data_IF_040087680132
#
_entry.id   IF_040087680132
#
_cell.length_a   1.000
_cell.length_b   1.000
_cell.length_c   1.000
_cell.angle_alpha   90.00
_cell.angle_beta   90.00
_cell.angle_gamma   90.00
#
_symmetry.space_group_name_H-M   'P 1'
#
loop_
_entity.id
_entity.type
_entity.pdbx_description
1 polymer ?
#
# COMPACT_ATOMS: atom_id res chain seq x y z
N UNK A 1 -58.57 14.10 9.06
CA UNK A 1 -57.22 15.23 8.94
C UNK A 1 -56.46 14.56 10.05
N UNK A 2 -56.95 14.95 11.49
CA UNK A 2 -55.82 14.44 12.55
C UNK A 2 -54.95 13.33 12.57
N UNK A 3 -55.68 11.80 12.17
CA UNK A 3 -55.32 10.06 11.74
C UNK A 3 -54.31 10.19 10.77
N UNK A 4 -54.14 10.94 9.84
CA UNK A 4 -53.25 10.66 8.92
C UNK A 4 -51.82 11.26 8.96
N UNK A 5 -52.02 12.17 10.18
CA UNK A 5 -50.76 13.09 10.70
C UNK A 5 -49.91 11.96 11.26
N UNK A 6 -50.58 11.54 12.37
CA UNK A 6 -50.21 10.01 13.71
C UNK A 6 -49.62 9.59 12.67
N UNK A 7 -50.11 8.72 11.40
CA UNK A 7 -49.67 7.29 10.45
C UNK A 7 -48.48 7.98 9.91
N UNK A 8 -48.13 9.02 9.41
CA UNK A 8 -46.98 9.88 9.06
C UNK A 8 -46.15 9.94 9.80
N UNK A 9 -46.35 10.52 11.61
CA UNK A 9 -45.00 10.57 12.52
C UNK A 9 -44.79 9.47 12.68
N UNK A 10 -45.34 8.05 13.36
CA UNK A 10 -45.51 7.27 13.18
C UNK A 10 -44.23 6.26 12.34
N UNK A 11 -44.20 6.62 10.88
CA UNK A 11 -43.87 6.30 9.86
C UNK A 11 -42.01 6.52 9.71
N UNK A 12 -42.31 8.13 9.96
CA UNK A 12 -41.00 8.93 10.20
C UNK A 12 -40.18 8.93 11.27
N UNK A 13 -40.67 8.11 13.06
CA UNK A 13 -40.05 7.94 14.10
C UNK A 13 -39.47 6.38 13.34
N UNK A 14 -39.97 5.44 13.17
CA UNK A 14 -39.14 4.18 12.58
C UNK A 14 -37.91 3.63 11.59
N UNK A 15 -38.05 5.41 10.99
CA UNK A 15 -36.90 5.75 9.61
C UNK A 15 -35.52 6.02 10.21
N UNK A 16 -35.63 6.18 11.40
CA UNK A 16 -34.35 7.02 12.75
C UNK A 16 -34.34 6.45 13.55
N UNK A 17 -34.26 4.89 13.53
CA UNK A 17 -33.29 3.48 14.44
C UNK A 17 -32.52 2.97 13.99
N UNK A 18 -32.41 2.98 12.63
CA UNK A 18 -31.15 2.42 12.52
C UNK A 18 -29.95 2.48 13.09
N UNK A 19 -29.89 2.37 14.05
CA UNK A 19 -28.67 1.61 15.03
C UNK A 19 -27.42 1.09 14.10
N UNK A 20 -26.51 2.47 13.91
CA UNK A 20 -25.24 1.72 12.93
C UNK A 20 -25.13 1.32 14.30
N UNK A 21 -25.42 0.08 14.14
CA UNK A 21 -24.48 -1.15 14.68
C UNK A 21 -22.81 -1.12 13.73
N UNK A 22 -22.34 -0.98 14.42
CA UNK A 22 -20.95 -1.19 13.65
C UNK A 22 -20.81 -2.60 13.21
N UNK A 23 -20.28 -2.40 11.60
CA UNK A 23 -19.85 -3.92 11.13
C UNK A 23 -18.83 -4.62 11.79
N UNK A 24 -19.50 -6.08 12.43
CA UNK A 24 -18.39 -6.66 13.70
C UNK A 24 -17.37 -7.56 11.96
N UNK A 25 -16.80 -7.90 12.34
CA UNK A 25 -15.99 -8.76 11.33
C UNK A 25 -16.72 -10.04 11.15
N UNK A 26 -16.92 -10.53 12.44
CA UNK A 26 -17.70 -11.69 12.33
C UNK A 26 -18.84 -12.34 11.63
N UNK A 27 -19.56 -11.15 11.56
CA UNK A 27 -20.84 -10.73 10.52
C UNK A 27 -20.63 -11.48 9.18
N UNK A 28 -19.58 -10.75 8.55
CA UNK A 28 -19.53 -11.37 7.08
C UNK A 28 -18.19 -11.89 6.64
N UNK A 29 -17.10 -12.14 7.82
CA UNK A 29 -16.23 -12.55 7.37
C UNK A 29 -15.71 -13.71 8.23
N UNK A 30 -14.71 -15.47 7.82
CA UNK A 30 -14.12 -16.00 8.38
C UNK A 30 -12.45 -15.42 8.77
N UNK A 31 -11.58 -16.11 9.81
CA UNK A 31 -10.26 -15.59 9.92
C UNK A 31 -9.56 -16.39 8.97
N UNK A 32 -9.78 -15.76 7.89
CA UNK A 32 -9.23 -16.58 6.21
C UNK A 32 -8.68 -15.11 5.53
N UNK A 33 -7.59 -15.17 4.55
CA UNK A 33 -7.40 -14.19 3.35
C UNK A 33 -7.74 -15.10 2.61
N UNK A 34 -8.72 -13.40 1.65
CA UNK A 34 -9.10 -14.01 0.13
C UNK A 34 -7.87 -13.31 -0.63
N UNK A 35 -6.84 -13.81 -1.50
CA UNK A 35 -6.07 -13.22 -1.97
C UNK A 35 -6.81 -13.29 -3.73
N UNK A 36 -6.78 -11.67 -3.95
CA UNK A 36 -7.06 -11.77 -5.84
C UNK A 36 -5.94 -11.00 -6.50
N UNK A 37 -6.01 -12.18 -7.10
CA UNK A 37 -5.16 -11.92 -8.59
C UNK A 37 -5.71 -11.03 -9.51
N UNK A 38 -5.08 -9.70 -9.85
CA UNK A 38 -5.58 -9.16 -11.30
C UNK A 38 -4.70 -8.92 -11.75
N UNK A 39 -5.17 -8.69 -13.09
CA UNK A 39 -4.21 -8.44 -14.56
C UNK A 39 -4.61 -7.15 -14.69
N UNK A 40 -3.79 -5.99 -14.47
CA UNK A 40 -4.15 -4.95 -15.10
C UNK A 40 -3.69 -4.04 -16.62
N UNK A 41 -3.93 -4.22 -17.62
CA UNK A 41 -3.69 -3.54 -18.76
C UNK A 41 -3.95 -2.85 -20.04
N UNK A 42 -3.64 -2.20 -20.56
CA UNK A 42 -4.03 -1.29 -21.47
C UNK A 42 -2.54 -0.49 -21.99
N UNK A 43 -3.26 0.83 -22.08
CA UNK A 43 -2.15 2.10 -22.64
C UNK A 43 -2.73 3.45 -21.82
N UNK A 44 -1.85 4.64 -21.82
CA UNK A 44 -2.38 5.85 -21.40
C UNK A 44 -4.11 6.20 -21.83
N UNK A 45 -4.67 5.75 -22.85
CA UNK A 45 -6.09 6.05 -23.59
C UNK A 45 -7.11 4.91 -22.55
N UNK A 46 -6.78 3.63 -22.84
CA UNK A 46 -7.68 2.82 -22.58
C UNK A 46 -7.04 1.77 -21.37
N UNK A 47 -7.78 1.42 -19.96
CA UNK A 47 -7.08 0.64 -18.93
C UNK A 47 -8.52 -0.73 -18.68
N UNK A 48 -7.63 -1.76 -18.97
CA UNK A 48 -8.82 -2.90 -18.25
C UNK A 48 -8.51 -3.59 -17.39
N UNK A 49 -9.23 -4.49 -16.40
CA UNK A 49 -8.87 -5.06 -15.20
C UNK A 49 -9.49 -6.74 -15.43
N UNK A 50 -8.47 -7.36 -14.90
CA UNK A 50 -8.83 -9.02 -15.51
C UNK A 50 -8.65 -9.52 -14.20
N UNK A 51 -9.78 -10.80 -14.01
CA UNK A 51 -9.48 -11.78 -12.65
C UNK A 51 -8.28 -12.49 -13.81
N UNK A 52 -7.49 -12.96 -12.75
CA UNK A 52 -6.49 -14.12 -12.70
C UNK A 52 -6.57 -15.29 -12.10
N UNK A 53 -6.70 -14.93 -10.82
CA UNK A 53 -7.14 -16.34 -9.87
C UNK A 53 -7.39 -15.59 -8.67
N UNK A 54 -8.50 -16.42 -7.91
CA UNK A 54 -8.65 -16.40 -6.39
C UNK A 54 -7.65 -17.22 -5.35
N UNK A 55 -7.46 -17.07 -4.66
CA UNK A 55 -6.50 -17.86 -3.59
C UNK A 55 -7.10 -17.76 -2.38
N UNK A 56 -7.25 -18.65 -1.30
CA UNK A 56 -7.23 -19.06 -0.04
C UNK A 56 -6.09 -18.56 1.06
N UNK A 57 -5.78 -18.37 1.75
CA UNK A 57 -5.15 -18.73 2.81
C UNK A 57 -5.82 -18.66 4.32
N UNK A 58 -4.93 -19.39 5.10
CA UNK A 58 -5.05 -19.85 6.44
C UNK A 58 -5.89 -18.90 7.68
N UNK A 59 -5.13 -17.48 7.54
CA UNK A 59 -5.74 -16.72 8.44
C UNK A 59 -5.85 -14.70 7.54
N UNK A 60 -6.49 -14.27 8.43
CA UNK A 60 -6.47 -12.79 7.72
C UNK A 60 -5.77 -11.98 8.96
N UNK A 61 -4.46 -11.42 8.52
CA UNK A 61 -3.82 -10.15 9.11
C UNK A 61 -3.57 -8.70 9.41
N UNK A 62 -4.74 -8.47 8.25
CA UNK A 62 -5.72 -7.31 8.31
C UNK A 62 -6.71 -6.48 9.24
N UNK A 63 -6.85 -5.12 9.11
CA UNK A 63 -8.09 -4.67 9.80
C UNK A 63 -9.05 -5.46 9.60
N UNK A 64 -9.83 -5.61 11.26
CA UNK A 64 -10.95 -6.07 11.59
C UNK A 64 -12.12 -5.32 12.26
N UNK A 65 -11.77 -4.00 12.17
CA UNK A 65 -12.43 -2.93 12.69
C UNK A 65 -12.94 -1.73 11.38
N UNK A 66 -13.31 -1.01 11.22
CA UNK A 66 -13.80 0.24 10.25
C UNK A 66 -13.35 -0.31 8.99
N UNK A 67 -14.32 -1.48 8.55
CA UNK A 67 -14.21 -2.54 7.65
C UNK A 67 -14.52 -1.61 6.10
N UNK A 68 -15.57 -1.01 6.17
CA UNK A 68 -15.93 -0.41 4.67
C UNK A 68 -15.32 1.52 5.18
N UNK A 69 -14.30 1.78 6.34
CA UNK A 69 -13.84 2.82 5.95
C UNK A 69 -12.42 2.76 5.05
N UNK A 70 -11.82 3.76 4.33
CA UNK A 70 -10.93 4.20 4.01
C UNK A 70 -9.94 4.83 4.58
N UNK A 71 -8.75 5.18 5.18
CA UNK A 71 -8.18 6.24 5.84
C UNK A 71 -7.70 7.31 4.60
N UNK A 72 -6.95 6.79 3.65
CA UNK A 72 -6.51 7.84 2.32
C UNK A 72 -7.20 7.11 0.73
N UNK A 73 -7.37 7.72 0.10
CA UNK A 73 -8.06 7.59 -1.38
C UNK A 73 -7.40 5.87 -2.09
N UNK A 74 -5.68 6.40 -2.41
CA UNK A 74 -4.81 5.78 -3.23
C UNK A 74 -5.68 6.39 -4.60
N UNK A 75 -5.09 5.62 -5.31
CA UNK A 75 -5.43 6.07 -7.10
C UNK A 75 -6.43 4.75 -7.65
N UNK A 76 -6.58 4.01 -6.79
CA UNK A 76 -7.52 2.75 -6.97
C UNK A 76 -8.37 2.37 -5.54
N UNK A 77 -9.31 1.28 -5.44
CA UNK A 77 -10.23 0.74 -4.45
C UNK A 77 -10.84 -0.98 -4.50
N UNK A 78 -10.46 -1.63 -3.99
CA UNK A 78 -10.98 -2.72 -3.95
C UNK A 78 -12.02 -2.92 -3.42
N UNK A 79 -13.43 -2.88 -3.53
CA UNK A 79 -14.99 -2.49 -2.80
C UNK A 79 -15.34 -4.04 -3.00
N UNK A 80 -15.61 -4.66 -1.60
CA UNK A 80 -16.48 -5.90 -1.50
C UNK A 80 -17.80 -5.36 -0.75
N UNK A 81 -18.67 -6.49 -1.53
CA UNK A 81 -19.88 -5.65 -1.13
C UNK A 81 -20.75 -7.18 -0.23
N UNK A 82 -21.47 -7.61 0.27
CA UNK A 82 -22.52 -8.41 0.23
C UNK A 82 -23.82 -8.47 -0.81
N UNK A 83 -23.55 -9.43 -1.06
CA UNK A 83 -24.50 -9.68 -2.37
C UNK A 83 -26.23 -10.04 -2.43
N UNK A 84 -26.14 -10.06 -1.00
CA UNK A 84 -27.77 -9.98 -0.52
C UNK A 84 -27.92 -8.64 -0.52
N UNK A 85 -27.33 -8.25 0.67
CA UNK A 85 -28.07 -6.52 1.10
C UNK A 85 -27.32 -5.35 0.35
N UNK A 86 -26.40 -6.19 -0.48
CA UNK A 86 -25.76 -4.51 -1.52
C UNK A 86 -24.79 -3.89 -0.66
N UNK A 87 -24.68 -4.09 0.62
CA UNK A 87 -23.79 -3.13 1.50
C UNK A 87 -22.39 -3.20 1.45
N UNK A 88 -21.87 -2.26 1.73
CA UNK A 88 -20.56 -2.25 1.38
C UNK A 88 -19.75 -2.50 2.57
N UNK A 89 -19.43 -4.08 2.75
CA UNK A 89 -18.47 -4.77 3.85
C UNK A 89 -17.25 -4.90 4.06
N UNK A 90 -16.44 -4.09 2.88
CA UNK A 90 -14.77 -3.86 3.35
C UNK A 90 -14.64 -2.97 2.17
N UNK A 91 -13.61 -2.44 2.33
CA UNK A 91 -12.49 -1.59 1.44
C UNK A 91 -11.29 -1.61 1.67
N UNK A 92 -10.74 -1.80 0.55
CA UNK A 92 -9.00 -1.96 0.38
C UNK A 92 -8.37 -0.68 -0.30
N UNK A 93 -7.80 0.58 0.01
CA UNK A 93 -7.13 1.79 -1.11
C UNK A 93 -6.10 0.79 -1.51
N UNK A 94 -5.20 1.45 -2.75
CA UNK A 94 -4.07 1.07 -3.45
C UNK A 94 -3.44 2.39 -4.40
N UNK A 95 -2.34 2.22 -4.71
CA UNK A 95 -1.83 2.44 -5.82
C UNK A 95 -0.92 0.78 -6.67
N UNK A 96 -0.87 1.21 -7.99
CA UNK A 96 -0.12 0.65 -8.47
C UNK A 96 1.08 0.48 -9.85
N UNK A 97 2.13 0.16 -10.08
CA UNK A 97 2.59 0.17 -10.77
C UNK A 97 2.63 0.42 -12.28
N UNK A 98 1.30 -0.41 -12.56
CA UNK A 98 0.61 -0.31 -13.47
C UNK A 98 0.55 1.37 -13.96
N UNK A 99 -0.15 2.06 -12.93
CA UNK A 99 -1.06 3.82 -12.96
C UNK A 99 0.18 4.59 -13.30
N UNK A 100 1.41 4.27 -12.42
CA UNK A 100 2.45 5.05 -12.17
C UNK A 100 3.09 4.93 -14.15
N UNK A 101 3.33 3.62 -14.27
CA UNK A 101 3.79 3.21 -15.69
C UNK A 101 2.88 3.99 -16.78
N UNK A 102 1.30 4.43 -17.07
CA UNK A 102 0.51 4.79 -17.72
C UNK A 102 0.81 6.65 -17.60
N UNK A 103 1.46 7.03 -16.81
CA UNK A 103 2.30 8.41 -17.26
C UNK A 103 3.75 8.30 -17.68
N UNK A 104 4.07 7.59 -17.94
CA UNK A 104 4.86 7.57 -18.74
C UNK A 104 5.05 7.68 -20.63
N UNK A 105 6.27 7.95 -21.27
CA UNK A 105 6.01 8.06 -23.27
C UNK A 105 5.99 7.25 -23.65
N UNK A 106 6.01 5.77 -22.87
CA UNK A 106 5.50 4.55 -23.55
C UNK A 106 4.57 4.34 -23.22
N UNK A 107 3.95 4.49 -22.42
CA UNK A 107 2.16 3.89 -22.28
C UNK A 107 1.56 4.54 -23.22
N UNK A 108 1.76 5.87 -24.27
CA UNK A 108 1.28 6.23 -25.00
C UNK A 108 1.12 6.13 -26.58
N UNK A 109 2.26 4.88 -26.15
CA UNK A 109 2.62 3.91 -28.06
C UNK A 109 2.19 2.76 -27.82
N UNK A 110 2.20 1.86 -26.39
CA UNK A 110 2.61 0.49 -26.03
C UNK A 110 1.49 0.02 -25.32
N UNK A 111 0.66 -1.22 -25.34
CA UNK A 111 0.35 -1.87 -24.28
C UNK A 111 1.27 -2.68 -23.79
N UNK A 112 1.20 -2.67 -22.32
CA UNK A 112 1.46 -3.65 -20.89
C UNK A 112 0.45 -4.27 -20.32
N UNK A 113 0.59 -5.16 -19.64
CA UNK A 113 0.18 -6.04 -18.67
C UNK A 113 0.75 -5.63 -17.27
N UNK A 114 0.33 -6.10 -16.31
CA UNK A 114 0.65 -6.02 -14.98
C UNK A 114 0.16 -6.53 -14.17
N UNK A 115 0.68 -7.21 -13.38
CA UNK A 115 0.09 -8.07 -12.35
C UNK A 115 -0.06 -7.18 -11.05
N UNK A 116 -1.53 -7.67 -10.35
CA UNK A 116 -1.52 -6.65 -9.23
C UNK A 116 -2.24 -7.93 -8.29
N UNK A 117 -2.14 -7.92 -6.73
CA UNK A 117 -2.64 -8.84 -5.83
C UNK A 117 -3.17 -7.69 -5.06
N UNK A 118 -3.83 -8.39 -4.29
CA UNK A 118 -5.06 -7.59 -2.98
C UNK A 118 -5.48 -8.66 -2.14
N UNK A 119 -5.33 -8.31 -0.92
CA UNK A 119 -5.75 -8.97 0.13
C UNK A 119 -7.22 -8.18 0.95
N UNK A 120 -8.49 -9.45 1.00
CA UNK A 120 -9.03 -9.22 1.22
C UNK A 120 -10.13 -10.29 2.55
N UNK A 121 -10.61 -9.99 3.80
CA UNK A 121 -11.11 -11.12 4.63
C UNK A 121 -11.85 -12.05 3.76
N UNK A 122 -11.55 -13.36 4.09
CA UNK A 122 -12.71 -14.58 2.96
C UNK A 122 -13.85 -14.10 3.62
N UNK A 123 -14.91 -14.49 2.72
CA UNK A 123 -16.13 -14.09 2.92
C UNK A 123 -16.83 -15.54 3.48
N UNK A 124 -18.58 -14.82 4.01
CA UNK A 124 -18.80 -16.35 4.35
C UNK A 124 -19.87 -16.77 3.96
N UNK A 125 -20.24 -15.59 2.84
CA UNK A 125 -21.54 -15.78 1.49
C UNK A 125 -21.31 -15.24 0.62
N UNK A 126 -22.05 -15.34 -0.91
CA UNK A 126 -21.01 -14.70 -1.24
C UNK A 126 -21.45 -13.33 -2.25
N UNK A 127 -20.25 -12.48 -2.36
CA UNK A 127 -20.03 -10.96 -2.19
C UNK A 127 -19.91 -10.66 -3.85
N UNK A 128 -20.23 -9.52 -4.38
CA UNK A 128 -19.43 -9.07 -5.06
C UNK A 128 -18.68 -7.84 -5.24
N UNK A 129 -17.33 -7.90 -5.79
CA UNK A 129 -15.72 -7.33 -5.55
C UNK A 129 -16.03 -6.82 -7.09
N UNK A 130 -15.66 -5.10 -6.50
CA UNK A 130 -15.85 -3.63 -7.17
C UNK A 130 -14.25 -3.52 -7.55
N UNK A 131 -13.51 -3.21 -8.67
CA UNK A 131 -11.96 -2.73 -8.54
C UNK A 131 -12.63 -1.99 -9.64
N UNK A 132 -11.82 -0.53 -8.44
CA UNK A 132 -11.57 1.00 -9.40
C UNK A 132 -10.54 1.59 -9.58
N UNK A 133 -9.81 1.91 -10.60
CA UNK A 133 -8.98 2.54 -10.95
C UNK A 133 -9.47 4.12 -11.29
N UNK A 134 -8.15 5.23 -10.78
CA UNK A 134 -8.50 6.18 -10.95
C UNK A 134 -7.56 7.15 -11.32
N UNK A 135 -7.71 8.30 -12.28
CA UNK A 135 -6.52 9.15 -12.70
C UNK A 135 -6.27 9.91 -11.75
N UNK A 136 -5.21 11.39 -12.03
CA UNK A 136 -4.60 11.87 -11.04
C UNK A 136 -6.20 13.28 -10.73
N UNK A 137 -6.71 13.22 -11.78
CA UNK A 137 -7.81 14.20 -11.51
C UNK A 137 -9.24 13.47 -10.60
N UNK A 138 -8.53 12.66 -9.94
CA UNK A 138 -9.39 11.38 -8.93
C UNK A 138 -10.73 11.57 -9.98
N UNK A 139 -10.53 10.93 -11.21
CA UNK A 139 -11.81 10.62 -12.12
C UNK A 139 -11.73 9.09 -11.58
N UNK A 140 -13.05 8.28 -11.93
CA UNK A 140 -12.94 6.79 -11.98
C UNK A 140 -12.79 6.23 -14.10
N UNK A 141 -11.32 5.96 -14.16
CA UNK A 141 -10.94 5.49 -15.32
C UNK A 141 -11.47 4.02 -16.24
N UNK A 142 -11.32 3.58 -15.32
CA UNK A 142 -10.82 1.77 -15.73
C UNK A 142 -12.09 1.52 -13.78
N UNK A 143 -13.50 0.35 -14.19
CA UNK A 143 -13.88 -0.18 -13.32
C UNK A 143 -14.21 -1.42 -13.63
N UNK A 144 -13.91 -2.82 -12.59
CA UNK A 144 -14.36 -4.15 -13.21
C UNK A 144 -15.19 -4.68 -11.79
N UNK A 145 -16.38 -5.49 -11.95
CA UNK A 145 -17.23 -5.98 -10.84
C UNK A 145 -17.30 -7.61 -11.47
N UNK A 146 -16.90 -8.14 -10.18
CA UNK A 146 -16.90 -9.58 -10.51
C UNK A 146 -17.54 -10.43 -8.88
N UNK A 147 -18.49 -11.64 -9.21
CA UNK A 147 -19.21 -12.57 -8.05
C UNK A 147 -17.94 -13.39 -7.56
N UNK A 148 -18.10 -13.47 -6.17
CA UNK A 148 -16.91 -14.25 -5.70
C UNK A 148 -17.91 -14.61 -4.85
N UNK A 149 -18.06 -16.60 -5.28
CA UNK A 149 -18.74 -17.45 -4.15
C UNK A 149 -17.99 -18.60 -3.24
N UNK A 150 -17.68 -18.24 -1.60
CA UNK A 150 -16.78 -18.57 -1.43
C UNK A 150 -16.87 -20.21 -0.97
N UNK A 151 -18.02 -21.06 -1.66
CA UNK A 151 -17.98 -22.51 -2.10
C UNK A 151 -17.04 -22.90 -3.87
N UNK A 152 -17.11 -21.81 -4.35
CA UNK A 152 -16.33 -22.57 -5.44
C UNK A 152 -15.22 -22.99 -5.54
N UNK A 153 -15.10 -24.02 -5.87
CA UNK A 153 -14.08 -25.13 -5.99
C UNK A 153 -12.71 -24.40 -6.78
N UNK A 154 -12.84 -23.61 -7.36
CA UNK A 154 -11.56 -23.22 -7.85
C UNK A 154 -10.71 -22.07 -7.12
N UNK A 155 -11.39 -21.44 -6.00
CA UNK A 155 -10.68 -21.10 -4.88
C UNK A 155 -9.38 -21.63 -4.50
N UNK A 156 -8.32 -21.25 -4.96
CA UNK A 156 -7.08 -22.79 -4.35
C UNK A 156 -6.58 -22.09 -3.25
N UNK A 157 -6.36 -23.32 -2.35
CA UNK A 157 -5.99 -23.14 -0.73
C UNK A 157 -4.60 -23.39 -0.99
N UNK A 158 -3.67 -22.31 -0.47
CA UNK A 158 -2.44 -21.63 -0.28
C UNK A 158 -1.77 -21.34 0.82
N UNK A 159 -0.25 -21.55 1.02
CA UNK A 159 0.16 -21.39 2.29
C UNK A 159 -0.38 -21.90 3.72
N UNK A 160 -0.90 -23.25 3.40
CA UNK A 160 -1.43 -24.32 4.57
C UNK A 160 -0.29 -24.97 4.86
N UNK A 161 0.47 -25.18 4.04
CA UNK A 161 1.68 -26.38 3.83
C UNK A 161 3.02 -25.70 3.11
N UNK A 162 4.23 -26.16 3.50
CA UNK A 162 5.23 -25.67 2.63
C UNK A 162 5.57 -23.89 2.98
N UNK A 163 5.24 -23.56 3.82
CA UNK A 163 5.22 -22.15 3.89
C UNK A 163 6.75 -21.93 4.06
N UNK A 164 6.93 -20.79 3.35
CA UNK A 164 8.65 -20.35 3.57
C UNK A 164 9.07 -19.93 5.08
N UNK A 165 10.05 -20.42 5.57
CA UNK A 165 10.86 -20.00 7.15
C UNK A 165 10.66 -18.21 7.38
N UNK A 166 10.47 -18.62 8.20
CA UNK A 166 10.44 -16.63 8.59
C UNK A 166 10.85 -16.76 10.16
N UNK A 167 11.76 -15.40 10.42
CA UNK A 167 11.85 -15.09 11.82
C UNK A 167 11.19 -13.97 12.27
N UNK A 168 10.87 -13.93 13.66
CA UNK A 168 10.15 -12.77 13.99
C UNK A 168 11.09 -12.24 14.63
N UNK A 169 11.17 -10.51 14.31
CA UNK A 169 11.96 -9.49 14.45
C UNK A 169 11.55 -8.74 15.54
N UNK A 170 10.71 -8.72 15.81
CA UNK A 170 9.14 -7.75 16.55
C UNK A 170 8.29 -7.99 16.57
N UNK A 171 7.62 -8.04 17.93
CA UNK A 171 6.65 -8.85 18.64
C UNK A 171 5.52 -7.59 18.65
N UNK A 172 4.58 -6.77 18.50
CA UNK A 172 3.37 -6.55 18.75
C UNK A 172 2.64 -6.94 20.45
N UNK A 173 2.82 -5.96 21.43
CA UNK A 173 2.03 -6.07 22.35
C UNK A 173 0.37 -7.09 22.49
N UNK A 174 -0.30 -6.63 21.27
CA UNK A 174 -1.14 -6.85 21.08
C UNK A 174 -1.40 -7.52 19.39
N UNK A 175 -1.41 -8.74 18.92
CA UNK A 175 -1.41 -9.16 18.24
C UNK A 175 -2.32 -9.59 17.46
N UNK A 176 -3.38 -8.99 18.00
CA UNK A 176 -4.72 -8.96 17.30
C UNK A 176 -5.39 -7.46 16.53
N UNK A 177 -4.09 -7.07 17.13
CA UNK A 177 -4.87 -5.18 16.53
C UNK A 177 -3.75 -4.35 16.57
N UNK A 178 -2.77 -5.17 15.61
CA UNK A 178 -1.29 -4.67 15.13
C UNK A 178 -1.42 -4.64 13.67
N UNK A 179 -0.56 -3.56 13.15
CA UNK A 179 -0.09 -3.90 12.16
C UNK A 179 0.84 -4.89 11.58
N UNK A 180 0.93 -5.91 10.64
CA UNK A 180 1.46 -6.69 10.33
C UNK A 180 2.63 -6.61 9.13
N UNK A 181 4.48 -6.48 9.42
CA UNK A 181 5.04 -6.26 7.99
C UNK A 181 6.25 -7.43 7.95
N UNK A 182 6.22 -7.81 6.86
CA UNK A 182 7.66 -8.77 6.51
C UNK A 182 8.22 -8.11 5.41
N UNK A 183 9.40 -8.57 6.19
CA UNK A 183 10.92 -8.36 5.37
C UNK A 183 10.49 -9.81 4.49
N UNK A 184 11.11 -9.34 2.77
CA UNK A 184 11.34 -10.46 2.28
C UNK A 184 13.14 -10.17 1.76
N UNK A 185 13.96 -11.20 1.56
CA UNK A 185 14.98 -11.71 0.90
C UNK A 185 15.08 -11.43 -0.62
N UNK A 186 15.31 -10.72 -1.14
CA UNK A 186 15.85 -10.74 -2.75
C UNK A 186 16.88 -10.54 -3.15
N UNK A 187 17.79 -11.63 -4.21
CA UNK A 187 19.38 -11.36 -4.40
C UNK A 187 20.17 -12.07 -3.56
N UNK A 188 19.62 -12.81 -2.18
CA UNK A 188 20.85 -12.99 -1.26
C UNK A 188 20.24 -14.89 -1.38
N UNK A 189 21.53 -15.39 -1.67
CA UNK A 189 21.55 -17.00 -2.00
C UNK A 189 21.31 -17.67 -0.55
N UNK A 190 21.57 -19.15 -0.46
CA UNK A 190 21.09 -19.46 0.98
C UNK A 190 21.87 -19.26 2.17
N UNK A 191 23.52 -19.64 1.82
CA UNK A 191 24.09 -18.91 2.70
C UNK A 191 24.78 -17.23 2.91
N UNK A 192 23.84 -16.35 2.40
CA UNK A 192 23.76 -14.94 2.65
C UNK A 192 22.50 -14.86 3.63
N UNK A 193 21.88 -15.45 4.21
CA UNK A 193 20.90 -15.83 4.57
C UNK A 193 20.96 -14.97 6.56
N UNK A 194 22.05 -14.88 7.09
CA UNK A 194 22.75 -14.64 7.87
C UNK A 194 22.90 -12.78 7.51
N UNK A 195 23.18 -12.35 6.55
CA UNK A 195 23.49 -11.18 6.09
C UNK A 195 22.43 -10.23 5.82
N UNK A 196 20.96 -11.16 5.44
CA UNK A 196 20.38 -10.32 4.98
C UNK A 196 19.07 -10.20 6.64
N UNK A 197 19.64 -11.04 7.45
CA UNK A 197 18.33 -11.04 8.69
C UNK A 197 19.34 -9.90 9.29
N UNK A 198 21.00 -9.54 9.40
CA UNK A 198 21.34 -8.49 10.00
C UNK A 198 21.32 -6.95 8.86
N UNK A 199 21.00 -7.44 7.87
CA UNK A 199 20.32 -6.13 7.37
C UNK A 199 19.18 -5.70 7.78
N UNK A 200 18.04 -7.10 7.78
CA UNK A 200 16.40 -7.09 8.39
C UNK A 200 16.70 -6.01 9.89
N UNK A 201 17.62 -6.13 10.40
CA UNK A 201 17.55 -5.73 12.17
C UNK A 201 17.84 -4.17 11.99
N UNK A 202 19.33 -3.88 11.18
CA UNK A 202 18.92 -2.31 10.64
C UNK A 202 17.88 -1.62 10.52
N UNK A 203 17.46 -2.40 9.45
CA UNK A 203 16.45 -1.37 8.71
C UNK A 203 15.16 -1.47 9.50
N UNK A 204 14.72 -2.57 10.90
CA UNK A 204 13.56 -2.37 12.00
C UNK A 204 14.26 -1.46 12.66
N UNK A 205 15.81 -1.03 13.17
CA UNK A 205 15.64 -0.11 13.90
C UNK A 205 15.86 0.99 13.25
N UNK A 206 16.35 1.50 12.48
CA UNK A 206 15.94 2.90 11.39
C UNK A 206 14.51 3.12 11.73
N UNK A 207 13.44 2.03 11.07
CA UNK A 207 12.41 2.70 11.43
C UNK A 207 12.17 3.16 12.88
N UNK A 208 12.38 2.29 13.24
CA UNK A 208 12.14 2.86 14.99
C UNK A 208 12.61 3.80 15.40
N UNK A 209 13.43 4.24 14.50
CA UNK A 209 14.41 5.79 15.05
C UNK A 209 13.30 6.93 14.93
N UNK A 210 12.43 6.52 14.54
CA UNK A 210 11.64 7.69 13.53
C UNK A 210 10.30 7.61 14.24
N UNK A 211 9.68 8.97 14.74
CA UNK A 211 8.79 9.08 15.13
C UNK A 211 7.25 9.39 13.59
N UNK A 212 6.32 8.83 14.12
CA UNK A 212 5.25 8.13 15.12
C UNK A 212 6.06 6.56 15.36
N UNK A 213 6.72 5.91 14.26
CA UNK A 213 7.02 4.69 14.92
C UNK A 213 7.65 4.27 16.09
N UNK A 214 8.57 5.36 16.39
CA UNK A 214 9.72 5.37 18.05
C UNK A 214 8.25 4.98 18.75
N UNK A 215 7.53 5.65 19.07
CA UNK A 215 6.51 6.50 20.27
C UNK A 215 5.51 4.71 19.47
N UNK A 216 5.05 4.24 19.02
CA UNK A 216 4.01 3.53 18.55
C UNK A 216 4.51 2.11 18.13
N UNK A 217 6.37 1.55 18.40
CA UNK A 217 6.62 0.28 18.19
C UNK A 217 5.28 -0.43 18.14
N UNK A 218 5.00 -0.69 19.51
CA UNK A 218 4.43 -2.11 20.04
C UNK A 218 2.81 -2.20 19.25
N UNK A 219 2.49 -1.40 18.05
CA UNK A 219 1.42 -1.64 17.10
C UNK A 219 1.71 -2.07 16.29
N UNK A 220 3.31 -2.77 15.81
CA UNK A 220 3.62 -3.62 14.77
C UNK A 220 4.11 -5.29 15.39
N UNK A 221 4.09 -5.97 13.94
CA UNK A 221 4.38 -6.88 14.51
C UNK A 221 5.54 -7.48 13.23
N UNK A 222 6.80 -7.65 13.13
CA UNK A 222 7.50 -7.68 12.10
C UNK A 222 7.99 -9.15 11.91
N UNK A 223 8.16 -9.52 10.80
CA UNK A 223 8.63 -10.90 10.11
C UNK A 223 9.74 -10.64 8.97
N UNK A 224 11.25 -11.24 9.49
CA UNK A 224 11.81 -11.61 7.98
C UNK A 224 11.42 -13.28 7.58
N UNK A 225 10.91 -13.12 6.29
CA UNK A 225 11.05 -13.95 5.24
C UNK A 225 12.30 -15.05 4.98
N UNK A 226 12.51 -16.05 5.20
CA UNK A 226 13.77 -16.59 4.16
C UNK A 226 13.63 -17.33 2.82
N UNK A 227 13.58 -16.26 2.24
CA UNK A 227 13.18 -16.77 0.93
C UNK A 227 14.68 -16.60 -0.21
N UNK A 228 15.45 -17.57 -0.30
CA UNK A 228 16.70 -17.14 -0.66
C UNK A 228 16.77 -18.03 -2.77
N UNK A 229 17.26 -16.88 -3.31
CA UNK A 229 17.61 -16.68 -4.33
C UNK A 229 18.51 -17.78 -5.08
N UNK A 230 18.56 -17.73 -6.71
CA UNK A 230 19.72 -18.81 -6.83
C UNK A 230 20.63 -17.76 -7.33
N UNK A 231 20.72 -16.51 -7.45
CA UNK A 231 21.82 -15.58 -7.69
C UNK A 231 21.93 -14.76 -7.01
N UNK A 232 23.10 -14.15 -6.43
CA UNK A 232 23.45 -13.50 -5.30
C UNK A 232 23.44 -12.16 -6.61
N UNK A 233 22.95 -10.70 -5.42
CA UNK A 233 22.24 -9.09 -6.32
C UNK A 233 21.32 -9.00 -7.01
N UNK A 234 20.93 -8.17 -7.67
CA UNK A 234 20.03 -7.68 -8.80
C UNK A 234 19.99 -7.94 -10.06
N UNK A 235 19.26 -7.86 -10.90
CA UNK A 235 19.07 -7.54 -12.33
C UNK A 235 19.43 -6.15 -12.94
N UNK A 236 20.28 -5.83 -13.71
CA UNK A 236 20.62 -4.35 -13.96
C UNK A 236 20.68 -4.47 -15.16
N UNK A 237 19.42 -3.99 -16.15
CA UNK A 237 19.18 -3.93 -17.26
C UNK A 237 20.07 -3.36 -18.50
N UNK A 238 20.18 -2.26 -18.33
CA UNK A 238 21.28 -1.22 -18.96
C UNK A 238 22.67 -2.33 -18.96
N UNK A 239 23.12 -2.92 -17.77
CA UNK A 239 24.38 -3.71 -17.98
C UNK A 239 24.73 -4.67 -18.78
N UNK A 240 22.81 -5.21 -19.38
CA UNK A 240 22.79 -6.61 -19.64
C UNK A 240 22.90 -7.41 -18.42
N UNK A 241 22.82 -7.81 -17.45
CA UNK A 241 23.38 -8.17 -16.32
C UNK A 241 21.90 -8.73 -15.66
N UNK A 242 21.54 -10.37 -16.03
CA UNK A 242 20.03 -10.53 -15.76
C UNK A 242 20.38 -11.41 -14.32
N UNK A 243 19.46 -11.71 -13.52
CA UNK A 243 20.01 -12.40 -12.27
C UNK A 243 18.68 -12.81 -12.11
N UNK A 244 18.82 -14.59 -11.81
CA UNK A 244 17.89 -15.23 -11.23
C UNK A 244 17.48 -15.32 -9.45
N UNK A 245 16.56 -14.38 -9.14
CA UNK A 245 16.41 -14.29 -7.91
C UNK A 245 15.02 -14.31 -7.64
N UNK A 246 14.57 -14.37 -6.07
CA UNK A 246 13.53 -14.72 -5.61
C UNK A 246 12.39 -14.23 -6.26
N UNK A 247 12.40 -12.82 -6.54
CA UNK A 247 11.12 -12.16 -6.53
C UNK A 247 11.20 -11.54 -8.13
N UNK A 248 12.99 -11.88 -8.99
CA UNK A 248 12.28 -11.19 -10.39
C UNK A 248 13.11 -9.53 -10.23
N UNK A 249 13.44 -9.18 -9.41
CA UNK A 249 13.53 -7.52 -9.11
C UNK A 249 14.94 -7.05 -10.18
N UNK A 250 14.78 -5.86 -10.64
CA UNK A 250 15.29 -4.71 -11.24
C UNK A 250 15.32 -3.74 -11.50
N UNK A 251 16.68 -3.24 -11.45
CA UNK A 251 16.77 -1.51 -11.68
C UNK A 251 16.31 -1.39 -12.92
N UNK A 252 16.04 0.17 -13.70
CA UNK A 252 15.93 0.66 -14.87
C UNK A 252 14.63 0.54 -14.99
N UNK A 253 13.38 0.37 -14.03
CA UNK A 253 11.86 0.32 -14.65
C UNK A 253 11.71 1.58 -14.70
N UNK A 254 10.90 1.38 -15.89
CA UNK A 254 10.66 2.63 -16.79
C UNK A 254 11.79 3.35 -17.36
N UNK A 255 12.95 2.58 -18.06
CA UNK A 255 14.36 3.59 -17.91
C UNK A 255 14.53 4.53 -17.11
N UNK A 256 14.25 4.16 -15.93
CA UNK A 256 14.82 5.57 -14.19
C UNK A 256 15.96 4.41 -13.90
N UNK A 257 16.95 5.19 -14.00
CA UNK A 257 18.46 4.33 -13.31
C UNK A 257 18.10 3.29 -11.71
N UNK A 258 17.98 4.26 -11.20
CA UNK A 258 17.97 3.90 -9.51
C UNK A 258 15.93 3.77 -9.13
N UNK A 259 15.45 3.14 -10.08
CA UNK A 259 13.96 2.65 -9.73
C UNK A 259 14.12 1.12 -10.32
N UNK A 260 13.98 0.73 -8.75
CA UNK A 260 14.50 -0.86 -8.35
C UNK A 260 12.89 -1.21 -7.97
N UNK A 261 12.30 -2.09 -9.12
CA UNK A 261 11.34 -2.80 -8.91
C UNK A 261 11.12 -4.06 -8.79
N UNK A 262 9.69 -5.42 -8.64
CA UNK A 262 9.70 -6.49 -9.23
C UNK A 262 8.13 -6.24 -9.88
N UNK A 263 8.25 -7.16 -10.93
CA UNK A 263 6.96 -7.26 -11.77
C UNK A 263 6.03 -8.77 -11.72
N UNK A 264 6.71 -9.05 -10.67
CA UNK A 264 6.02 -10.45 -10.45
C UNK A 264 5.41 -10.45 -9.03
N UNK A 265 4.00 -9.48 -8.99
CA UNK A 265 3.66 -9.83 -7.85
C UNK A 265 3.32 -10.99 -7.04
N UNK A 266 2.56 -11.94 -8.25
CA UNK A 266 2.28 -13.20 -8.11
C UNK A 266 2.93 -13.63 -7.14
N UNK A 267 4.25 -13.87 -7.58
CA UNK A 267 5.34 -14.81 -7.13
C UNK A 267 5.71 -14.28 -5.89
N UNK A 268 5.57 -13.08 -5.47
CA UNK A 268 5.87 -12.29 -4.17
C UNK A 268 4.89 -12.70 -3.04
N UNK A 269 3.68 -13.42 -3.69
CA UNK A 269 2.57 -12.96 -2.57
C UNK A 269 2.83 -14.99 -2.52
N UNK A 270 3.46 -15.69 -3.29
CA UNK A 270 3.30 -17.25 -3.37
C UNK A 270 4.73 -17.45 -2.43
N UNK A 271 5.51 -16.42 -2.50
CA UNK A 271 7.13 -16.68 -1.47
C UNK A 271 6.34 -16.22 -0.10
N UNK A 272 5.24 -15.25 0.37
CA UNK A 272 4.76 -15.49 1.54
C UNK A 272 3.72 -15.58 1.94
N UNK A 273 3.40 -16.56 1.19
CA UNK A 273 1.80 -17.22 1.50
C UNK A 273 1.86 -17.99 2.69
N UNK A 274 0.53 -17.62 3.87
CA UNK A 274 0.61 -18.43 4.94
C UNK A 274 1.47 -17.28 5.98
N UNK A 275 2.37 -16.76 6.09
CA UNK A 275 2.79 -15.80 6.81
C UNK A 275 2.27 -14.86 7.33
N UNK A 276 2.52 -14.15 8.59
CA UNK A 276 2.04 -12.72 9.12
C UNK A 276 2.24 -11.31 8.52
N UNK A 277 1.39 -11.40 7.46
CA UNK A 277 1.69 -9.87 6.78
C UNK A 277 0.57 -9.13 6.23
N UNK A 278 0.78 -7.87 5.72
CA UNK A 278 -0.31 -6.85 5.24
C UNK A 278 0.53 -6.20 4.51
N UNK A 279 1.81 -5.63 5.21
CA UNK A 279 2.63 -4.57 4.38
C UNK A 279 4.05 -5.29 4.46
N UNK A 280 4.72 -5.04 2.73
CA UNK A 280 5.81 -5.94 2.37
C UNK A 280 6.84 -4.67 2.64
N UNK A 281 8.21 -5.11 2.97
CA UNK A 281 9.47 -4.58 2.45
C UNK A 281 10.88 -5.80 2.34
N UNK A 282 10.83 -5.10 0.50
CA UNK A 282 11.99 -6.37 0.20
C UNK A 282 13.07 -5.88 0.31
N UNK A 283 14.12 -6.38 1.11
CA UNK A 283 15.59 -6.44 0.69
C UNK A 283 16.03 -7.05 -0.21
N UNK A 284 17.02 -6.15 -0.87
CA UNK A 284 17.93 -6.28 -2.26
C UNK A 284 19.29 -6.52 -1.72
N UNK A 285 20.02 -7.70 -2.18
CA UNK A 285 21.15 -7.63 -1.59
C UNK A 285 21.52 -6.94 -2.82
N UNK A 286 22.16 -5.65 -2.68
CA UNK A 286 23.29 -4.73 -3.61
C UNK A 286 23.44 -3.43 -3.14
N UNK A 287 24.68 -2.83 -3.64
CA UNK A 287 25.85 -1.72 -3.19
C UNK A 287 24.87 -1.09 -3.94
N UNK A 288 24.47 -0.87 -5.52
CA UNK A 288 23.77 0.07 -6.37
C UNK A 288 22.13 1.02 -5.53
N UNK A 289 22.18 1.86 -5.06
CA UNK A 289 21.16 3.45 -4.92
C UNK A 289 20.27 2.53 -5.82
N UNK A 290 19.16 2.40 -5.07
CA UNK A 290 17.63 2.08 -5.67
C UNK A 290 17.20 1.90 -4.37
N UNK A 291 15.70 2.38 -4.69
CA UNK A 291 14.14 1.99 -4.13
C UNK A 291 12.73 1.92 -4.75
N UNK A 292 11.94 2.23 -4.30
CA UNK A 292 10.87 2.29 -4.90
C UNK A 292 9.41 2.05 -3.69
N UNK A 293 8.84 2.52 -3.48
CA UNK A 293 7.16 2.56 -2.94
C UNK A 293 6.10 2.78 -3.30
N UNK A 294 5.20 1.74 -3.21
CA UNK A 294 3.69 1.89 -3.74
C UNK A 294 2.90 1.62 -2.59
N UNK A 295 1.90 2.26 -2.48
CA UNK A 295 0.83 2.18 -1.50
C UNK A 295 -0.44 1.05 -1.35
N UNK A 296 0.01 0.59 0.09
CA UNK A 296 -0.59 -0.61 0.14
C UNK A 296 -0.09 -2.15 -1.13
N UNK A 297 0.81 -1.79 -1.84
CA UNK A 297 1.40 -3.02 -2.33
C UNK A 297 2.84 -3.33 -1.54
N UNK A 298 3.73 -2.63 -1.82
CA UNK A 298 5.27 -2.93 -1.44
C UNK A 298 5.99 -1.74 -1.89
N UNK A 299 7.15 -1.89 -0.52
CA UNK A 299 8.64 -1.29 -1.25
C UNK A 299 9.80 -2.11 -1.46
N UNK A 300 10.51 -1.44 -1.94
CA UNK A 300 12.05 -2.51 -2.40
C UNK A 300 12.95 -0.65 -1.41
N UNK A 301 14.42 -1.85 -0.93
CA UNK A 301 15.58 -0.91 -0.84
C UNK A 301 16.77 -1.89 -0.89
N UNK A 302 17.43 -0.80 -1.54
CA UNK A 302 18.90 -1.67 -1.61
C UNK A 302 19.96 -1.68 0.09
N UNK A 303 20.17 -3.11 0.28
CA UNK A 303 20.21 -3.09 1.86
C UNK A 303 21.91 -2.36 1.89
N UNK A 304 22.35 -2.72 0.92
CA UNK A 304 24.14 -1.86 0.98
C UNK A 304 24.52 -1.24 0.48
N UNK A 305 23.76 0.02 0.29
CA UNK A 305 24.07 1.35 -0.28
C UNK A 305 24.34 2.26 1.22
N UNK A 306 25.35 3.11 0.74
CA UNK A 306 25.48 4.35 1.30
C UNK A 306 23.99 4.83 2.38
N UNK A 307 23.34 5.27 2.30
CA UNK A 307 21.82 5.75 2.21
C UNK A 307 20.84 4.42 3.00
N UNK A 308 20.96 3.13 2.71
CA UNK A 308 20.25 1.70 3.02
C UNK A 308 18.79 2.62 4.32
N UNK A 309 19.77 2.62 5.49
CA UNK A 309 18.80 2.85 6.39
C UNK A 309 17.61 4.08 6.59
N UNK A 310 18.35 5.66 5.54
CA UNK A 310 17.20 6.24 5.05
C UNK A 310 16.27 5.98 4.10
N UNK A 311 16.60 5.11 3.20
CA UNK A 311 15.87 4.78 1.93
C UNK A 311 14.74 4.08 2.20
N UNK A 312 15.59 2.68 3.35
CA UNK A 312 14.30 1.98 3.99
C UNK A 312 13.26 2.67 4.62
N UNK A 313 13.20 3.51 5.38
CA UNK A 313 12.26 4.57 6.07
C UNK A 313 11.37 5.35 4.79
N UNK A 314 12.38 6.18 4.14
CA UNK A 314 11.24 6.88 2.91
C UNK A 314 10.70 6.01 2.34
N UNK A 315 10.90 4.74 1.73
CA UNK A 315 10.44 4.17 0.71
C UNK A 315 8.83 3.27 1.90
N UNK A 316 9.44 3.08 2.97
CA UNK A 316 7.79 2.94 3.48
C UNK A 316 7.26 3.86 3.88
N UNK A 317 7.47 5.27 3.78
CA UNK A 317 6.75 6.48 3.80
C UNK A 317 5.69 6.11 2.75
N UNK A 318 5.80 5.81 1.63
CA UNK A 318 5.02 5.98 0.13
C UNK A 318 3.95 4.38 0.90
N UNK A 319 5.09 3.66 1.08
CA UNK A 319 4.13 2.33 0.96
C UNK A 319 3.15 2.04 1.85
N UNK A 320 3.21 2.41 3.18
CA UNK A 320 2.46 2.37 3.61
C UNK A 320 1.89 3.56 4.00
N UNK A 321 2.48 4.83 4.43
CA UNK A 321 1.92 5.88 5.00
C UNK A 321 1.10 6.45 3.60
N UNK A 322 1.43 6.44 2.35
CA UNK A 322 0.72 6.85 1.00
C UNK A 322 1.26 8.32 1.36
N UNK A 323 2.49 8.57 1.44
CA UNK A 323 3.42 9.82 1.46
C UNK A 323 3.82 9.99 0.26
N UNK A 324 3.83 11.52 -0.45
CA UNK A 324 4.17 11.93 -1.43
C UNK A 324 5.40 12.74 -1.05
N UNK A 325 5.93 12.30 -2.72
CA UNK A 325 7.60 13.02 -2.18
C UNK A 325 7.80 14.58 -2.30
N UNK A 326 8.57 14.98 -1.32
CA UNK A 326 8.56 16.28 -1.04
C UNK A 326 9.84 17.05 -2.24
N UNK A 327 10.33 16.44 -2.69
CA UNK A 327 11.53 17.06 -3.37
C UNK A 327 10.92 17.08 -4.92
N UNK A 328 11.24 18.55 -6.00
CA UNK A 328 11.06 19.14 -7.11
C UNK A 328 12.42 18.43 -7.62
N UNK A 329 11.85 17.76 -8.96
CA UNK A 329 13.16 18.31 -9.96
C UNK A 329 13.06 19.09 -10.86
N UNK A 330 11.93 20.25 -11.32
CA UNK A 330 12.00 20.37 -12.46
C UNK A 330 10.64 20.23 -13.33
N UNK A 331 10.76 20.77 -14.75
CA UNK A 331 9.31 20.20 -15.35
C UNK A 331 9.27 18.26 -15.96
N UNK A 332 8.82 18.06 -15.41
CA UNK A 332 8.22 16.63 -15.26
C UNK A 332 6.24 17.12 -15.74
N UNK A 333 6.36 15.93 -16.62
CA UNK A 333 4.80 15.81 -16.96
C UNK A 333 3.69 15.90 -15.95
N UNK A 334 3.31 16.36 -15.79
CA UNK A 334 2.54 16.78 -13.96
C UNK A 334 1.69 15.89 -13.41
N UNK A 335 1.71 14.90 -12.26
CA UNK A 335 0.54 14.61 -12.05
C UNK A 335 -0.33 15.00 -10.73
N UNK A 336 0.45 16.27 -10.71
CA UNK A 336 -0.92 16.96 -9.77
C UNK A 336 -0.62 18.09 -10.18
N UNK A 337 -2.53 18.56 -10.48
CA UNK A 337 -3.19 19.66 -10.95
C UNK A 337 -4.11 20.62 -9.94
N UNK A 338 -3.77 21.87 -10.20
CA UNK A 338 -4.42 23.01 -9.65
C UNK A 338 -5.91 22.72 -8.90
N UNK A 339 -6.83 22.11 -10.17
CA UNK A 339 -8.06 22.30 -9.94
C UNK A 339 -8.37 20.56 -8.81
N UNK A 340 -7.05 19.77 -8.81
CA UNK A 340 -7.68 18.20 -7.86
C UNK A 340 -6.81 18.57 -6.25
N UNK A 341 -7.26 18.00 -5.58
CA UNK A 341 -6.25 17.89 -4.50
C UNK A 341 -5.90 16.52 -3.81
N UNK A 342 -4.26 16.68 -3.99
CA UNK A 342 -4.03 15.02 -4.01
C UNK A 342 -3.96 14.60 -2.74
N UNK A 343 -4.34 13.11 -2.89
CA UNK A 343 -4.62 12.33 -2.07
C UNK A 343 -3.73 12.00 -1.07
N UNK A 344 -2.14 12.02 -1.58
CA UNK A 344 -1.29 12.06 -0.38
C UNK A 344 -1.30 13.18 0.83
N UNK A 345 -1.61 12.68 1.94
CA UNK A 345 -1.79 13.51 3.11
C UNK A 345 -0.80 14.29 3.56
N UNK A 346 0.34 14.65 2.64
CA UNK A 346 1.77 15.71 3.14
C UNK A 346 2.03 16.44 2.05
N UNK A 347 1.37 16.03 0.73
CA UNK A 347 1.03 17.37 -0.25
C UNK A 347 -0.12 18.09 -0.62
N UNK A 348 0.14 19.15 -0.84
CA UNK A 348 -1.65 20.41 -1.24
C UNK A 348 -1.24 21.17 -2.84
N UNK A 349 -2.43 20.91 -3.56
CA UNK A 349 -2.66 22.05 -4.31
C UNK A 349 -3.18 23.16 -3.84
N UNK A 350 -4.04 23.01 -2.45
CA UNK A 350 -4.59 24.13 -1.92
C UNK A 350 -6.13 24.28 -2.92
N UNK A 351 -6.38 23.10 -3.57
CA UNK A 351 -7.89 22.82 -4.14
C UNK A 351 -8.53 22.65 -2.66
N UNK A 352 -8.31 21.63 -1.73
CA UNK A 352 -9.23 21.74 -0.97
C UNK A 352 -8.29 21.51 0.08
N UNK A 353 -7.49 22.03 0.72
CA UNK A 353 -6.59 21.57 2.09
C UNK A 353 -7.33 21.43 3.45
N UNK A 354 -8.68 21.43 3.14
CA UNK A 354 -9.17 21.24 4.56
C UNK A 354 -9.01 19.83 5.00
N UNK A 355 -8.79 19.72 6.37
CA UNK A 355 -8.57 18.37 7.50
C UNK A 355 -7.54 17.99 6.88
N UNK A 356 -6.47 18.66 5.96
CA UNK A 356 -4.89 18.07 5.99
C UNK A 356 -4.06 18.33 7.13
N UNK A 357 -3.31 19.38 7.26
CA UNK A 357 -2.34 20.11 8.27
C UNK A 357 -2.33 21.49 8.97
N UNK A 358 -4.26 22.00 8.71
CA UNK A 358 -4.16 23.43 9.09
C UNK A 358 -4.01 23.21 10.38
N UNK A 359 -4.48 22.52 11.59
CA UNK A 359 -4.11 22.92 12.77
C UNK A 359 -2.72 22.89 12.97
N UNK A 360 -1.94 21.96 12.36
CA UNK A 360 -0.23 21.93 12.51
C UNK A 360 -0.16 24.03 12.23
N UNK A 361 -0.26 24.29 11.21
CA UNK A 361 -0.24 25.90 10.87
C UNK A 361 -0.26 26.97 11.91
N UNK A 362 -1.45 26.82 12.55
CA UNK A 362 -2.27 26.77 13.36
C UNK A 362 -1.59 27.04 14.93
N UNK A 363 -0.99 26.00 14.71
CA UNK A 363 0.33 25.31 16.25
C UNK A 363 1.92 26.01 15.91
N UNK A 364 1.87 26.82 14.69
CA UNK A 364 3.25 27.24 14.48
C UNK A 364 4.19 26.10 14.27
N UNK A 365 3.67 24.35 13.91
CA UNK A 365 4.67 23.34 13.57
C UNK A 365 4.93 23.37 12.33
N UNK A 366 3.89 23.97 11.44
CA UNK A 366 4.33 23.35 9.94
C UNK A 366 3.64 24.88 9.11
N UNK A 367 4.07 24.90 7.96
CA UNK A 367 3.86 26.05 7.12
C UNK A 367 3.56 25.91 5.41
N UNK A 368 3.36 25.94 4.59
CA UNK A 368 2.93 26.33 3.06
C UNK A 368 4.40 26.23 2.08
N UNK A 369 5.00 25.26 2.50
CA UNK A 369 6.62 25.63 1.45
C UNK A 369 6.14 25.00 -0.26
N UNK A 370 6.59 26.15 -1.03
CA UNK A 370 5.91 25.59 -2.45
C UNK A 370 7.21 24.55 -3.17
N UNK A 371 6.62 23.78 -3.78
CA UNK A 371 7.36 22.77 -4.14
C UNK A 371 7.36 21.03 -3.68
N UNK A 372 7.37 20.38 -4.72
CA UNK A 372 6.84 18.87 -4.06
C UNK A 372 6.44 17.88 -5.14
N UNK A 373 6.27 16.62 -5.02
CA UNK A 373 5.44 15.84 -6.10
C UNK A 373 5.90 16.09 -7.57
N UNK A 374 7.31 16.27 -7.44
CA UNK A 374 8.13 16.81 -8.59
C UNK A 374 8.30 17.58 -8.85
N UNK A 375 7.56 18.81 -8.83
CA UNK A 375 6.82 19.94 -9.41
C UNK A 375 7.76 20.87 -8.81
N UNK A 376 8.19 22.21 -9.05
CA UNK A 376 8.83 23.33 -8.34
C UNK A 376 7.77 24.60 -8.02
N UNK A 377 6.22 24.07 -8.65
CA UNK A 377 5.44 24.73 -8.20
C UNK A 377 3.94 24.70 -8.23
N UNK A 378 3.02 25.08 -7.63
CA UNK A 378 1.81 24.63 -7.40
C UNK A 378 1.22 23.56 -6.82
N UNK A 379 2.30 23.28 -6.20
CA UNK A 379 2.40 21.85 -5.03
C UNK A 379 2.97 22.23 -3.91
N UNK A 380 2.40 22.18 -2.74
CA UNK A 380 2.99 22.91 -1.24
C UNK A 380 3.13 21.75 -0.32
N UNK A 381 4.25 21.59 0.16
CA UNK A 381 4.43 20.66 1.80
C UNK A 381 5.01 21.55 2.56
N UNK A 382 4.60 20.54 4.08
CA UNK A 382 4.34 20.98 5.33
C UNK A 382 5.77 22.08 5.70
N UNK A 383 6.83 21.85 5.27
CA UNK A 383 8.21 21.90 5.52
C UNK A 383 9.42 22.51 4.70
N UNK A 384 10.52 22.86 5.15
CA UNK A 384 11.35 23.09 3.88
C UNK A 384 12.56 21.72 3.65
N UNK A 385 12.41 20.95 4.95
CA UNK A 385 12.88 19.69 4.64
C UNK A 385 12.54 18.33 5.39
N UNK A 386 12.43 17.16 5.01
CA UNK A 386 11.70 15.74 5.48
C UNK A 386 12.44 14.69 4.62
N UNK A 387 12.25 13.83 5.85
CA UNK A 387 12.37 12.01 5.40
C UNK A 387 11.90 11.80 4.11
N UNK A 388 10.80 12.74 3.67
CA UNK A 388 10.29 12.37 2.36
C UNK A 388 10.74 13.43 1.24
N UNK A 389 11.76 14.03 1.42
CA UNK A 389 12.63 15.21 0.63
C UNK A 389 14.07 14.71 0.98
N UNK A 390 14.52 14.64 1.41
CA UNK A 390 15.60 14.36 1.29
C UNK A 390 16.50 13.05 2.35
N UNK A 391 17.57 11.92 1.71
CA UNK A 391 18.05 10.93 2.65
C UNK A 391 18.83 11.33 3.90
N UNK A 392 19.58 12.73 3.88
CA UNK A 392 19.98 13.52 4.45
C UNK A 392 19.27 13.82 5.95
N UNK A 393 18.06 14.65 5.50
CA UNK A 393 17.35 14.88 6.74
C UNK A 393 16.78 13.48 7.56
N UNK A 394 17.12 13.81 9.38
CA UNK A 394 16.92 12.94 10.37
C UNK A 394 15.35 12.29 10.79
N UNK A 395 14.63 12.93 10.11
CA UNK A 395 13.43 12.44 10.58
C UNK A 395 12.06 13.08 9.30
N UNK A 396 11.17 12.14 9.58
CA UNK A 396 9.72 12.97 9.34
C UNK A 396 9.00 14.07 9.51
N UNK A 397 8.77 15.08 9.00
CA UNK A 397 8.35 16.52 9.11
C UNK A 397 6.91 16.67 9.99
N UNK A 398 6.39 17.33 11.03
CA UNK A 398 5.24 17.05 11.61
C UNK A 398 3.89 16.84 10.73
N UNK A 399 3.84 16.90 9.32
CA UNK A 399 2.80 16.99 8.89
C UNK A 399 2.90 15.20 8.66
N UNK A 400 3.86 14.93 7.87
CA UNK A 400 4.31 12.99 7.91
C UNK A 400 4.23 12.60 9.34
N UNK A 401 4.76 13.22 9.90
CA UNK A 401 4.26 12.35 11.27
C UNK A 401 2.77 11.94 11.96
N UNK A 402 2.00 13.36 12.04
CA UNK A 402 0.54 13.20 12.03
C UNK A 402 -0.36 12.41 10.92
N UNK A 403 0.24 12.31 9.86
CA UNK A 403 -0.38 11.57 8.76
C UNK A 403 0.16 9.81 9.15
N UNK A 404 1.05 9.37 9.63
CA UNK A 404 1.33 8.38 10.17
C UNK A 404 0.77 7.95 11.28
N UNK A 405 0.77 9.23 12.59
CA UNK A 405 -0.07 8.68 13.25
C UNK A 405 -1.48 8.36 13.55
N UNK A 406 -1.97 9.36 12.78
CA UNK A 406 -3.77 9.22 12.01
C UNK A 406 -3.37 7.90 11.87
N UNK A 407 -2.56 7.26 10.66
CA UNK A 407 -2.99 5.76 9.67
C UNK A 407 -2.96 4.51 10.95
N UNK A 408 -1.84 4.82 11.31
CA UNK A 408 -1.50 3.64 12.45
C UNK A 408 -2.49 3.58 13.19
N UNK A 409 -3.14 4.84 14.09
CA UNK A 409 -4.20 4.49 14.90
C UNK A 409 -5.47 3.91 14.57
N UNK A 410 -5.61 4.65 13.09
CA UNK A 410 -6.73 3.77 12.54
C UNK A 410 -7.05 2.62 11.88
N UNK A 411 -5.80 1.60 11.68
CA UNK A 411 -5.55 0.17 11.78
C UNK A 411 -5.39 -0.59 13.08
N UNK A 412 -5.62 0.14 14.50
CA UNK A 412 -4.98 -0.77 15.50
C UNK A 412 -5.98 -0.11 16.81
N UNK A 413 -6.91 0.86 16.53
CA UNK A 413 -7.68 1.44 17.71
C UNK A 413 -9.19 1.15 16.70
#
# INVERSE_FOLDING_TARGET
MRWLLLCVVLLMLHAQHSTLHAQQFSDYFEDRTLRLDYIFAGDSARQDIYVDQLNVMPRWWGKRTRLAEVPLKGNGQVIVRDQESQAVIYRHPFSTLFQEWLATAEAKTTRKSFENVFLVPFPKQPVSITVELRDYHDSCVATMTHTVNPADIMIRHIGERDQTPYVTLHQAADTTRCIHIAFVAEGYQADEMPVYLDDCHKAVKALFEHEPFKALQDRFNIIAVLSPSKDSGVSVPRRGEWKQTALGSHFDTFYVDRYLTTLHLKQLHDVIAGTPYEHIIILTNTTTYGGGGIYNSYNLASAHGPMYEPVVVHEFGHSFGGLGDEYPYGDSDPMYFADTEPWEPNLTTKHDFHGKWENLISEGRAGLVEGGGYLSHGVWRGQEDCRMRTNEYPTFCPVCQQALTRLIRFYTE
#
